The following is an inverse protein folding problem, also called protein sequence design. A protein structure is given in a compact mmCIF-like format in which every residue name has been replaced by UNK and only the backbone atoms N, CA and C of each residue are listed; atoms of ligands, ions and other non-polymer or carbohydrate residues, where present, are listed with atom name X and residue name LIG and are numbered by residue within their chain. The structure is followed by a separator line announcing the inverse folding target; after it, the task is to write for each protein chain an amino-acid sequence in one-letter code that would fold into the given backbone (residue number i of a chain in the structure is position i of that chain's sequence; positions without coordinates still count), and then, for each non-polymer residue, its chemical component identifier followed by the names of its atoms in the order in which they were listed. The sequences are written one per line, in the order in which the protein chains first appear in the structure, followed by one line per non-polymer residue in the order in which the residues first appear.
data_IF_397839430128
#
_entry.id   IF_397839430128
#
_cell.length_a   1.000
_cell.length_b   1.000
_cell.length_c   1.000
_cell.angle_alpha   90.00
_cell.angle_beta   90.00
_cell.angle_gamma   90.00
#
_symmetry.space_group_name_H-M   'P 1'
#
loop_
_entity.id
_entity.type
_entity.pdbx_description
1 polymer ?
#
# COMPACT_ATOMS: atom_id res chain seq x y z
N UNK A 1 -18.73 -23.19 31.16
CA UNK A 1 -18.66 -23.07 29.74
C UNK A 1 -17.77 -24.27 29.19
N UNK A 2 -17.60 -24.87 28.67
CA UNK A 2 -17.12 -26.25 28.52
C UNK A 2 -15.32 -25.85 27.58
N UNK A 3 -14.21 -25.62 27.49
CA UNK A 3 -13.30 -25.28 27.05
C UNK A 3 -12.86 -25.83 25.15
N UNK A 4 -13.96 -27.02 24.97
CA UNK A 4 -14.27 -27.71 23.78
C UNK A 4 -15.19 -27.09 23.23
N UNK A 5 -15.94 -26.35 23.63
CA UNK A 5 -17.27 -25.47 23.12
C UNK A 5 -16.63 -24.26 22.84
N UNK A 6 -15.59 -23.38 23.57
CA UNK A 6 -15.36 -22.36 23.49
C UNK A 6 -14.49 -22.22 22.15
N UNK A 7 -13.27 -23.49 22.19
CA UNK A 7 -12.54 -23.49 21.25
C UNK A 7 -12.97 -23.91 19.69
N UNK A 8 -14.47 -24.52 19.95
CA UNK A 8 -14.92 -24.83 18.30
C UNK A 8 -15.68 -23.68 18.30
N UNK A 9 -16.40 -22.97 18.63
CA UNK A 9 -16.52 -21.42 18.37
C UNK A 9 -15.72 -20.50 18.02
N UNK A 10 -14.72 -20.18 18.52
CA UNK A 10 -13.62 -19.37 18.15
C UNK A 10 -13.11 -20.08 16.56
N UNK A 11 -13.34 -21.19 16.34
CA UNK A 11 -12.49 -21.82 15.20
C UNK A 11 -13.99 -21.42 13.98
N UNK A 12 -15.24 -21.52 14.38
CA UNK A 12 -16.23 -21.32 13.32
C UNK A 12 -15.90 -19.79 13.10
N UNK A 13 -15.76 -19.18 13.93
CA UNK A 13 -16.09 -17.30 14.00
C UNK A 13 -14.51 -17.05 13.03
N UNK A 14 -13.57 -17.42 13.27
CA UNK A 14 -12.33 -17.45 12.12
C UNK A 14 -12.41 -17.54 10.88
N UNK A 15 -13.05 -18.47 10.48
CA UNK A 15 -13.65 -19.17 9.70
C UNK A 15 -14.53 -18.70 8.82
N UNK A 16 -16.23 -17.95 9.53
CA UNK A 16 -16.24 -17.03 8.68
C UNK A 16 -16.46 -15.58 8.45
N UNK A 17 -15.35 -15.18 9.03
CA UNK A 17 -14.59 -14.14 8.90
C UNK A 17 -13.68 -13.91 7.82
N UNK A 18 -12.74 -15.04 7.66
CA UNK A 18 -12.34 -15.61 6.50
C UNK A 18 -12.66 -15.39 5.37
N UNK A 19 -14.05 -16.00 5.57
CA UNK A 19 -14.91 -15.86 4.09
C UNK A 19 -15.28 -14.84 3.78
N UNK A 20 -15.87 -14.22 4.93
CA UNK A 20 -16.61 -12.71 4.62
C UNK A 20 -15.51 -11.40 4.12
N UNK A 21 -14.23 -11.93 4.46
CA UNK A 21 -13.24 -11.00 4.35
C UNK A 21 -12.71 -11.36 2.70
N UNK A 22 -12.80 -12.50 2.41
CA UNK A 22 -12.20 -13.05 0.92
C UNK A 22 -13.81 -12.60 -0.10
N UNK A 23 -14.78 -12.73 0.26
CA UNK A 23 -15.92 -12.42 -0.33
C UNK A 23 -15.43 -10.67 -0.49
N UNK A 24 -15.17 -10.11 0.39
CA UNK A 24 -15.19 -8.34 0.40
C UNK A 24 -14.38 -8.35 -0.36
N UNK A 25 -13.17 -8.70 -0.65
CA UNK A 25 -12.16 -8.24 -1.71
C UNK A 25 -12.62 -9.21 -3.35
N UNK A 26 -14.06 -9.77 -3.38
CA UNK A 26 -13.87 -9.87 -4.68
C UNK A 26 -14.08 -8.96 -5.72
N UNK A 27 -14.81 -7.94 -5.67
CA UNK A 27 -15.05 -6.52 -6.38
C UNK A 27 -13.59 -6.07 -6.98
N UNK A 28 -12.77 -5.88 -5.56
CA UNK A 28 -11.46 -5.42 -5.92
C UNK A 28 -10.40 -6.22 -7.20
N UNK A 29 -10.70 -7.84 -6.82
CA UNK A 29 -10.19 -8.77 -7.99
C UNK A 29 -10.34 -8.60 -9.23
N UNK A 30 -12.20 -8.66 -9.35
CA UNK A 30 -12.96 -8.05 -10.98
C UNK A 30 -12.55 -6.78 -11.38
N UNK A 31 -12.38 -6.03 -10.63
CA UNK A 31 -11.80 -4.60 -11.29
C UNK A 31 -10.37 -4.76 -11.66
N UNK A 32 -9.55 -5.37 -10.90
CA UNK A 32 -7.69 -5.47 -10.72
C UNK A 32 -7.56 -6.08 -12.25
N UNK A 33 -8.52 -7.08 -12.82
CA UNK A 33 -8.40 -7.96 -13.10
C UNK A 33 -8.99 -7.40 -14.85
N UNK A 34 -10.40 -6.60 -14.49
CA UNK A 34 -10.83 -6.01 -15.73
C UNK A 34 -9.90 -4.59 -16.33
N UNK A 35 -9.16 -3.84 -15.57
CA UNK A 35 -8.06 -2.83 -15.07
C UNK A 35 -7.00 -3.42 -16.31
N UNK A 36 -6.79 -4.44 -15.88
CA UNK A 36 -5.16 -5.30 -16.30
C UNK A 36 -5.55 -6.15 -18.05
N UNK A 37 -6.77 -6.47 -18.33
CA UNK A 37 -6.89 -6.90 -19.34
C UNK A 37 -7.26 -5.80 -20.10
N UNK A 38 -7.95 -4.83 -19.91
CA UNK A 38 -8.13 -3.49 -20.67
C UNK A 38 -6.60 -3.01 -20.67
N UNK A 39 -5.67 -2.76 -20.22
CA UNK A 39 -5.14 -2.21 -20.81
C UNK A 39 -3.39 -3.38 -21.60
N UNK A 40 -3.90 -4.16 -21.01
CA UNK A 40 -3.18 -5.20 -22.02
C UNK A 40 -3.30 -5.43 -23.16
N UNK A 41 -4.76 -5.53 -23.66
CA UNK A 41 -4.84 -4.83 -25.14
C UNK A 41 -4.61 -3.75 -25.73
N UNK A 42 -5.15 -3.29 -25.23
CA UNK A 42 -5.16 -0.89 -25.55
C UNK A 42 -4.79 -0.52 -24.70
N UNK A 43 -3.49 0.34 -24.65
CA UNK A 43 -3.61 1.03 -23.84
C UNK A 43 -4.34 2.69 -24.26
N UNK A 44 -5.45 2.91 -23.61
CA UNK A 44 -6.50 3.96 -23.89
C UNK A 44 -5.63 4.99 -23.92
N UNK A 45 -6.28 6.37 -24.54
CA UNK A 45 -5.88 7.67 -24.79
C UNK A 45 -6.30 8.17 -22.94
N UNK A 46 -5.19 9.11 -22.21
CA UNK A 46 -5.70 9.32 -21.32
C UNK A 46 -7.16 9.91 -21.46
N UNK A 47 -7.75 9.89 -20.45
CA UNK A 47 -9.77 10.00 -19.89
C UNK A 47 -9.69 10.10 -18.87
N UNK A 48 -10.82 10.82 -18.18
CA UNK A 48 -11.35 10.36 -17.17
C UNK A 48 -12.08 9.17 -16.60
N UNK A 49 -12.39 8.59 -17.97
CA UNK A 49 -12.77 7.31 -17.94
C UNK A 49 -11.45 5.61 -17.47
N UNK A 50 -10.27 5.98 -18.37
CA UNK A 50 -8.83 5.57 -17.84
C UNK A 50 -9.12 5.88 -16.27
N UNK A 51 -8.39 7.00 -15.91
CA UNK A 51 -8.68 7.23 -14.79
C UNK A 51 -9.42 6.71 -13.41
N UNK A 52 -10.77 6.59 -13.85
CA UNK A 52 -11.58 6.28 -12.83
C UNK A 52 -11.53 4.53 -13.04
N UNK A 53 -10.92 3.72 -14.17
CA UNK A 53 -10.89 2.30 -13.85
C UNK A 53 -9.69 1.76 -13.09
N UNK A 54 -8.34 2.83 -13.70
CA UNK A 54 -7.24 2.28 -12.83
C UNK A 54 -7.74 2.83 -11.10
N UNK A 55 -7.89 3.85 -11.02
CA UNK A 55 -8.40 4.20 -9.40
C UNK A 55 -9.93 3.30 -8.52
N UNK A 56 -10.67 2.54 -9.71
CA UNK A 56 -11.70 1.62 -8.80
C UNK A 56 -11.12 0.30 -8.15
N UNK A 57 -9.84 -0.20 -8.42
CA UNK A 57 -9.36 -1.65 -7.81
C UNK A 57 -9.16 -0.81 -6.10
N UNK A 58 -8.44 0.17 -5.64
CA UNK A 58 -8.14 0.74 -4.66
C UNK A 58 -9.13 1.45 -3.80
N UNK A 59 -10.36 1.89 -4.68
CA UNK A 59 -11.28 2.50 -3.79
C UNK A 59 -12.61 1.72 -3.47
N UNK A 60 -12.39 0.75 -4.31
CA UNK A 60 -13.20 -0.46 -3.87
C UNK A 60 -12.55 -1.57 -1.81
N UNK A 61 -10.94 -0.93 -2.56
CA UNK A 61 -10.23 -1.57 -1.06
C UNK A 61 -10.88 -0.42 0.01
N UNK A 62 -10.81 0.52 -0.70
CA UNK A 62 -11.01 1.73 0.67
C UNK A 62 -12.45 1.75 1.24
N UNK A 63 -13.18 1.38 0.34
CA UNK A 63 -14.64 1.12 0.75
C UNK A 63 -14.88 -0.12 2.09
N UNK A 64 -13.90 -1.52 1.21
CA UNK A 64 -13.73 -1.89 2.15
C UNK A 64 -13.51 -2.19 3.67
N UNK A 65 -12.43 -1.17 3.71
CA UNK A 65 -11.16 -0.75 4.85
C UNK A 65 -12.54 0.12 5.79
N UNK A 66 -13.10 0.79 5.46
CA UNK A 66 -14.27 1.38 5.80
C UNK A 66 -15.34 0.96 6.49
N UNK A 67 -15.84 -0.34 5.77
CA UNK A 67 -16.56 -1.11 5.84
C UNK A 67 -16.87 -1.66 7.01
N UNK A 68 -15.73 -2.24 7.33
CA UNK A 68 -14.68 -2.85 8.33
C UNK A 68 -14.36 -2.36 9.77
N UNK A 69 -14.08 -0.99 9.63
CA UNK A 69 -12.74 -0.43 10.48
C UNK A 69 -13.45 0.47 11.06
N UNK A 70 -14.53 0.79 10.02
CA UNK A 70 -15.57 2.46 10.30
C UNK A 70 -14.66 3.87 9.87
N UNK A 71 -15.52 4.91 9.84
CA UNK A 71 -14.92 6.26 9.78
C UNK A 71 -13.21 6.31 10.14
N UNK A 72 -13.16 6.05 11.70
CA UNK A 72 -12.04 6.02 12.00
C UNK A 72 -10.63 6.04 11.26
N UNK A 73 -10.93 4.83 9.97
CA UNK A 73 -9.45 4.19 9.26
C UNK A 73 -9.29 5.17 8.30
N UNK A 74 -10.32 6.70 8.19
CA UNK A 74 -10.09 8.04 7.10
C UNK A 74 -8.70 8.34 7.34
N UNK A 75 -8.17 8.42 8.79
CA UNK A 75 -7.51 9.40 9.06
C UNK A 75 -5.97 8.18 9.09
N UNK A 76 -5.78 7.17 8.76
CA UNK A 76 -5.24 6.09 8.58
C UNK A 76 -4.98 5.37 7.09
N UNK A 77 -5.56 3.98 7.13
CA UNK A 77 -5.27 2.94 5.48
C UNK A 77 -6.35 3.48 5.08
N UNK A 78 -7.49 3.75 5.06
CA UNK A 78 -8.55 4.01 4.28
C UNK A 78 -8.25 5.27 3.51
N UNK A 79 -8.11 6.87 4.51
CA UNK A 79 -7.40 7.73 3.93
C UNK A 79 -5.87 7.67 2.88
N UNK A 80 -5.07 6.52 3.11
CA UNK A 80 -4.17 6.52 2.26
C UNK A 80 -4.48 5.75 0.89
N UNK A 81 -5.74 5.03 1.05
CA UNK A 81 -5.97 4.46 0.03
C UNK A 81 -6.65 5.44 -0.58
N UNK A 82 -7.28 6.09 -0.20
CA UNK A 82 -8.34 7.26 -1.08
C UNK A 82 -7.30 8.32 -2.01
N UNK A 83 -6.09 8.55 -1.05
CA UNK A 83 -5.28 9.19 -1.74
C UNK A 83 -4.24 8.36 -2.60
N UNK A 84 -4.20 7.42 -2.75
CA UNK A 84 -3.44 6.80 -3.68
C UNK A 84 -4.88 6.66 -4.73
N UNK A 85 -5.93 6.32 -4.89
CA UNK A 85 -6.22 6.40 -5.88
C UNK A 85 -6.86 7.99 -6.42
N UNK A 86 -6.80 9.01 -5.87
CA UNK A 86 -6.19 10.31 -6.33
C UNK A 86 -5.07 10.52 -6.90
N UNK A 87 -3.77 9.90 -6.80
CA UNK A 87 -2.79 9.69 -7.21
C UNK A 87 -2.93 8.65 -8.39
N UNK A 88 -3.52 7.94 -8.56
CA UNK A 88 -3.91 7.15 -9.63
C UNK A 88 -4.18 7.60 -11.10
N UNK A 89 -5.45 8.60 -10.43
CA UNK A 89 -6.22 9.67 -11.41
C UNK A 89 -4.96 10.30 -11.78
N UNK A 90 -4.54 10.92 -11.22
CA UNK A 90 -3.32 11.79 -11.41
C UNK A 90 -2.28 11.80 -12.75
N UNK A 91 -1.70 10.28 -12.58
CA UNK A 91 -0.85 9.39 -13.15
C UNK A 91 -1.34 8.78 -14.95
N UNK A 92 -2.80 9.25 -14.91
CA UNK A 92 -3.45 8.96 -16.19
C UNK A 92 -2.74 10.13 -17.57
N UNK A 93 -2.23 11.81 -16.27
CA UNK A 93 -1.83 12.33 -17.18
C UNK A 93 -0.84 13.07 -17.20
N UNK A 94 0.48 13.06 -17.94
CA UNK A 94 1.60 13.35 -17.71
C UNK A 94 2.14 14.48 -16.84
N UNK A 95 0.80 15.26 -17.50
CA UNK A 95 1.14 16.88 -16.81
C UNK A 95 1.17 17.28 -15.22
N UNK A 96 0.13 16.21 -15.22
CA UNK A 96 -0.19 16.11 -13.41
C UNK A 96 0.62 14.79 -12.79
N UNK A 97 1.40 14.85 -13.61
CA UNK A 97 2.99 13.58 -12.60
C UNK A 97 3.05 14.00 -11.10
N UNK A 98 3.58 15.09 -10.68
CA UNK A 98 3.72 15.68 -9.69
C UNK A 98 2.48 15.83 -8.73
N UNK A 99 1.44 16.14 -9.34
CA UNK A 99 0.85 15.73 -8.15
C UNK A 99 0.06 14.20 -7.61
N UNK A 100 0.12 13.49 -8.75
CA UNK A 100 -0.23 12.26 -8.59
C UNK A 100 1.06 12.01 -7.09
N UNK A 101 2.23 12.16 -8.03
CA UNK A 101 3.53 11.61 -6.78
C UNK A 101 3.19 12.43 -5.13
N UNK A 102 2.26 13.59 -5.05
CA UNK A 102 2.25 14.11 -3.88
C UNK A 102 1.22 13.45 -3.62
N UNK A 103 0.16 13.07 -4.03
CA UNK A 103 -0.91 12.49 -3.71
C UNK A 103 -0.58 11.16 -2.94
N UNK A 104 0.18 10.48 -3.09
CA UNK A 104 1.08 9.11 -2.78
C UNK A 104 2.05 9.21 -1.62
N UNK A 105 2.64 10.20 -2.21
CA UNK A 105 3.51 10.99 -0.61
C UNK A 105 2.31 11.70 0.45
N UNK A 106 1.46 11.76 0.00
CA UNK A 106 0.19 11.80 1.30
C UNK A 106 0.12 10.40 1.35
N UNK A 107 -0.43 9.84 0.80
CA UNK A 107 -0.93 8.47 1.23
C UNK A 107 0.27 7.72 2.23
N UNK A 108 1.18 7.58 1.77
CA UNK A 108 2.36 7.08 2.51
C UNK A 108 2.83 7.55 3.94
N UNK A 109 2.44 9.08 3.97
CA UNK A 109 1.73 9.57 5.46
C UNK A 109 1.10 9.11 6.12
N UNK A 110 -0.28 8.69 5.48
CA UNK A 110 -0.80 8.45 6.37
C UNK A 110 -0.84 6.94 6.85
N UNK A 111 -0.74 5.81 5.78
CA UNK A 111 0.04 4.59 6.29
C UNK A 111 0.91 4.58 7.60
N UNK A 112 1.97 5.77 7.39
CA UNK A 112 3.12 5.45 8.43
C UNK A 112 2.16 6.24 9.25
N UNK A 113 1.33 7.08 9.62
CA UNK A 113 0.52 7.33 10.80
C UNK A 113 -0.33 5.88 11.43
N UNK A 114 -1.25 5.52 10.83
CA UNK A 114 -2.11 4.22 11.02
C UNK A 114 -0.92 3.20 11.88
N UNK A 115 0.44 2.84 10.91
CA UNK A 115 1.59 1.86 11.45
C UNK A 115 2.06 2.54 12.87
N UNK A 116 1.97 3.93 13.03
CA UNK A 116 2.57 4.57 14.53
C UNK A 116 1.85 4.49 15.65
N UNK A 117 -0.08 3.99 15.31
CA UNK A 117 -0.85 3.74 16.18
C UNK A 117 -0.84 2.68 17.35
N UNK A 118 -0.92 2.49 18.40
CA UNK A 118 -1.09 0.84 19.53
C UNK A 118 -2.09 0.41 18.93
N UNK A 119 -2.28 0.23 17.99
CA UNK A 119 -3.50 -0.90 17.51
C UNK A 119 -2.17 -2.20 16.94
N UNK A 120 -1.23 -1.25 15.77
CA UNK A 120 0.08 -1.68 15.35
C UNK A 120 1.12 -1.89 15.90
N UNK A 121 1.22 -2.02 17.42
CA UNK A 121 2.28 -2.12 18.41
C UNK A 121 2.89 -3.62 18.50
N UNK A 122 3.67 -4.03 18.47
CA UNK A 122 3.88 -5.44 18.31
C UNK A 122 3.92 -5.96 19.73
N UNK A 123 3.52 -7.09 19.77
CA UNK A 123 2.92 -8.17 21.18
C UNK A 123 4.45 -8.31 21.76
N UNK A 124 5.39 -8.49 21.37
CA UNK A 124 6.72 -8.95 22.10
C UNK A 124 7.83 -7.56 21.96
N UNK A 125 8.37 -7.67 22.31
CA UNK A 125 9.67 -6.39 22.19
C UNK A 125 10.48 -6.70 21.08
N UNK A 126 10.88 -5.23 20.34
CA UNK A 126 11.85 -5.52 19.69
C UNK A 126 13.44 -6.18 19.60
N UNK A 127 13.49 -7.23 19.02
CA UNK A 127 15.49 -7.91 18.90
C UNK A 127 16.26 -6.91 18.60
N UNK A 128 17.56 -7.23 18.49
CA UNK A 128 18.48 -6.48 18.03
C UNK A 128 18.64 -6.63 16.60
N UNK A 129 18.09 -7.38 16.13
CA UNK A 129 18.01 -7.77 14.23
C UNK A 129 17.17 -6.78 13.70
N UNK A 130 16.17 -6.08 14.77
CA UNK A 130 15.21 -5.28 14.31
C UNK A 130 15.80 -3.82 13.91
N UNK A 131 16.85 -3.42 14.65
CA UNK A 131 17.43 -2.16 14.29
C UNK A 131 18.57 -2.19 12.80
N UNK A 132 19.55 -2.99 12.92
CA UNK A 132 19.63 -3.78 11.66
C UNK A 132 19.00 -3.60 10.46
N UNK A 133 18.10 -4.49 10.46
CA UNK A 133 16.97 -4.49 9.16
C UNK A 133 16.66 -2.94 9.12
N UNK A 134 16.32 -2.09 9.78
CA UNK A 134 15.46 -0.57 9.71
C UNK A 134 17.01 0.34 9.15
N UNK A 135 18.18 0.01 9.30
CA UNK A 135 19.36 0.41 8.78
C UNK A 135 19.52 0.17 7.37
N UNK A 136 19.20 -1.40 7.06
CA UNK A 136 19.18 -1.49 5.82
C UNK A 136 18.34 -1.04 5.11
N UNK A 137 16.76 -1.31 4.96
CA UNK A 137 15.82 -0.61 4.75
C UNK A 137 16.29 1.14 4.33
N UNK A 138 16.74 2.24 5.32
CA UNK A 138 17.06 3.40 5.08
C UNK A 138 17.58 3.40 4.16
N UNK A 139 19.23 2.36 4.39
CA UNK A 139 20.06 2.32 3.25
C UNK A 139 20.06 1.88 1.71
N UNK A 140 19.14 1.26 1.48
CA UNK A 140 18.60 1.21 0.16
C UNK A 140 17.76 1.98 -0.14
N UNK A 141 16.61 2.55 0.59
CA UNK A 141 16.11 3.58 0.24
C UNK A 141 17.01 5.26 -0.31
N UNK A 142 18.34 5.40 0.11
CA UNK A 142 19.63 5.99 -0.08
C UNK A 142 20.05 5.61 -0.77
N UNK A 143 20.52 4.69 -1.20
CA UNK A 143 21.19 4.19 -2.67
C UNK A 143 20.18 3.65 -3.66
N UNK A 144 19.09 3.53 -3.42
CA UNK A 144 18.31 4.16 -4.66
C UNK A 144 18.16 5.71 -5.15
N UNK A 145 17.72 6.52 -4.19
CA UNK A 145 17.70 7.86 -4.67
C UNK A 145 18.99 8.41 -5.18
N UNK A 146 20.23 8.18 -4.68
CA UNK A 146 21.56 8.17 -5.39
C UNK A 146 21.94 7.78 -6.64
N UNK A 147 21.07 6.77 -6.95
CA UNK A 147 21.03 5.95 -8.45
C UNK A 147 20.34 5.87 -9.55
N UNK A 148 19.60 7.13 -9.19
CA UNK A 148 18.50 7.39 -10.21
C UNK A 148 18.43 9.35 -10.35
N UNK A 149 19.35 9.52 -9.32
CA UNK A 149 19.74 11.42 -9.07
C UNK A 149 20.15 11.66 -10.26
N UNK A 150 21.80 10.90 -11.16
CA UNK A 150 22.11 11.75 -12.32
C UNK A 150 20.44 11.66 -13.58
N UNK A 151 19.85 10.64 -13.64
CA UNK A 151 18.24 10.39 -14.38
C UNK A 151 17.75 11.60 -14.55
N UNK A 152 17.02 11.94 -12.91
CA UNK A 152 16.46 12.86 -12.40
C UNK A 152 16.74 14.17 -13.02
N UNK A 153 18.27 14.22 -12.89
CA UNK A 153 18.70 15.58 -13.68
C UNK A 153 18.29 16.13 -15.01
N UNK A 154 18.33 14.70 -15.53
CA UNK A 154 17.92 15.07 -16.80
C UNK A 154 16.56 15.54 -17.47
N UNK A 155 15.30 15.34 -16.80
CA UNK A 155 14.09 15.83 -16.55
C UNK A 155 13.94 17.16 -17.15
N UNK A 156 13.10 17.18 -17.30
CA UNK A 156 12.58 19.03 -17.55
C UNK A 156 12.26 19.83 -16.27
N UNK A 157 11.76 19.03 -15.17
CA UNK A 157 11.71 19.70 -14.37
C UNK A 157 12.46 19.32 -12.63
N UNK A 158 13.91 18.82 -13.02
CA UNK A 158 14.89 18.63 -12.18
C UNK A 158 14.56 19.46 -11.03
N UNK A 159 14.89 20.93 -11.20
CA UNK A 159 14.69 21.48 -9.82
C UNK A 159 13.67 21.38 -8.99
N UNK A 160 12.41 20.88 -9.35
CA UNK A 160 11.41 20.60 -8.34
C UNK A 160 11.25 19.04 -8.13
N UNK A 161 11.76 18.30 -8.87
CA UNK A 161 11.81 16.61 -8.94
C UNK A 161 12.88 16.34 -8.25
N UNK A 162 13.86 17.14 -8.05
CA UNK A 162 15.20 15.97 -6.98
C UNK A 162 14.88 16.43 -5.43
N UNK A 163 14.09 17.53 -4.89
CA UNK A 163 13.93 17.55 -3.57
C UNK A 163 12.54 16.90 -3.39
N UNK A 164 10.99 16.43 -4.27
CA UNK A 164 10.38 15.91 -4.46
C UNK A 164 10.28 14.64 -4.42
N UNK A 165 11.19 13.79 -5.12
CA UNK A 165 11.16 12.60 -5.30
C UNK A 165 12.70 12.23 -4.46
N UNK A 166 13.25 12.91 -3.30
CA UNK A 166 14.04 12.91 -2.34
C UNK A 166 13.09 12.60 -1.02
N UNK A 167 12.27 13.47 -1.20
CA UNK A 167 11.17 13.52 0.22
C UNK A 167 10.01 12.08 -0.13
N UNK A 168 9.84 11.59 -1.24
CA UNK A 168 8.91 10.88 -1.44
C UNK A 168 9.52 9.41 -0.87
N UNK A 169 10.67 9.18 -1.28
CA UNK A 169 11.50 8.05 -1.09
C UNK A 169 11.89 8.20 0.33
N UNK A 170 12.13 8.99 1.03
CA UNK A 170 11.78 9.13 2.19
C UNK A 170 10.77 8.84 2.99
N UNK A 171 9.61 9.25 2.85
CA UNK A 171 8.33 8.71 3.14
C UNK A 171 7.79 7.26 2.87
N UNK A 172 8.39 6.44 1.97
CA UNK A 172 8.12 5.19 1.33
C UNK A 172 8.83 4.28 2.03
N UNK A 173 10.12 4.78 2.41
CA UNK A 173 10.85 3.98 3.46
C UNK A 173 10.66 3.93 5.03
N UNK A 174 10.28 4.79 5.21
CA UNK A 174 9.85 5.12 6.61
C UNK A 174 8.10 4.43 6.80
N UNK A 175 7.89 4.00 5.85
CA UNK A 175 6.41 3.41 5.96
C UNK A 175 6.68 2.25 6.17
N UNK A 176 7.99 2.13 5.24
CA UNK A 176 8.37 0.20 5.22
C UNK A 176 8.93 -0.04 6.39
N UNK A 177 9.65 0.93 6.88
CA UNK A 177 10.38 0.60 8.55
C UNK A 177 9.18 0.08 9.17
N UNK A 178 8.30 1.43 9.40
CA UNK A 178 6.66 1.67 9.87
C UNK A 178 6.41 -0.08 9.83
N UNK A 179 6.16 -0.49 9.18
CA UNK A 179 5.36 -1.77 8.64
C UNK A 179 6.30 -2.85 9.30
N UNK A 180 7.84 -2.59 8.77
CA UNK A 180 8.56 -3.82 9.94
C UNK A 180 7.95 -3.88 11.51
N UNK A 181 7.99 -3.18 11.93
CA UNK A 181 7.61 -2.52 13.07
C UNK A 181 6.24 -3.03 13.71
N UNK A 182 5.19 -3.72 13.06
CA UNK A 182 4.28 -3.61 13.56
C UNK A 182 4.20 -5.33 13.47
N UNK A 183 5.45 -5.82 13.17
CA UNK A 183 5.54 -7.44 13.37
C UNK A 183 4.13 -7.88 12.76
N UNK A 184 3.66 -7.32 11.77
CA UNK A 184 2.22 -7.81 10.79
C UNK A 184 2.31 -8.55 9.20
N UNK A 185 2.59 -9.40 8.96
CA UNK A 185 3.26 -10.12 7.70
C UNK A 185 2.35 -9.61 6.67
N UNK A 186 1.08 -9.44 6.51
CA UNK A 186 0.59 -8.63 5.63
C UNK A 186 0.87 -7.34 5.59
N UNK A 187 0.95 -6.57 6.47
CA UNK A 187 1.31 -4.91 6.34
C UNK A 187 2.98 -4.60 5.82
N UNK A 188 3.85 -5.90 6.29
CA UNK A 188 5.07 -5.51 5.52
C UNK A 188 5.14 -5.89 4.40
N UNK A 189 4.59 -6.92 3.86
CA UNK A 189 4.48 -7.54 2.93
C UNK A 189 4.13 -6.73 1.76
N UNK A 190 2.82 -5.98 1.99
CA UNK A 190 2.33 -4.91 1.71
C UNK A 190 3.14 -3.56 1.35
N UNK A 191 3.77 -3.26 2.36
CA UNK A 191 4.97 -2.49 2.09
C UNK A 191 5.62 -2.30 1.61
N UNK A 192 6.63 -3.40 1.28
CA UNK A 192 7.80 -3.96 0.42
C UNK A 192 7.25 -3.78 -0.71
N UNK A 193 6.04 -4.42 -1.04
CA UNK A 193 5.80 -4.54 -2.59
C UNK A 193 5.26 -3.49 -3.17
N UNK A 194 5.04 -2.58 -2.04
CA UNK A 194 4.74 -0.44 -3.03
C UNK A 194 5.68 -0.72 -2.80
N UNK A 195 6.82 -0.05 -2.74
CA UNK A 195 8.68 -0.01 -2.03
C UNK A 195 8.99 -0.32 -3.86
N UNK A 196 8.85 -1.55 -4.06
CA UNK A 196 9.70 -2.02 -5.16
C UNK A 196 8.51 -1.68 -6.51
N UNK A 197 6.96 -1.46 -5.98
CA UNK A 197 6.29 -1.15 -7.34
C UNK A 197 7.15 0.04 -7.58
N UNK A 198 6.85 1.15 -6.78
CA UNK A 198 7.37 2.52 -7.22
C UNK A 198 8.70 2.33 -7.11
N UNK A 199 9.36 1.73 -7.05
CA UNK A 199 11.15 1.83 -7.64
C UNK A 199 11.13 1.61 -8.83
N UNK A 200 10.34 0.31 -9.33
CA UNK A 200 10.39 -0.05 -10.84
C UNK A 200 9.36 1.11 -11.89
N UNK A 201 8.27 1.91 -10.69
CA UNK A 201 7.88 2.85 -11.78
C UNK A 201 8.90 3.86 -12.43
N UNK A 202 9.67 4.32 -10.97
CA UNK A 202 10.68 5.57 -11.02
C UNK A 202 11.92 5.29 -12.12
N UNK A 203 12.04 3.86 -12.21
CA UNK A 203 13.03 3.32 -13.23
C UNK A 203 12.94 3.17 -14.34
N UNK A 204 11.32 3.35 -14.84
CA UNK A 204 10.53 3.34 -16.06
C UNK A 204 10.05 5.18 -16.18
N UNK A 205 10.11 6.13 -15.33
CA UNK A 205 9.80 7.27 -15.73
C UNK A 205 10.98 7.95 -16.03
N UNK A 206 11.83 7.83 -15.30
CA UNK A 206 13.03 8.56 -15.78
C UNK A 206 13.96 7.66 -16.51
N UNK A 207 13.47 6.70 -17.14
CA UNK A 207 14.27 6.51 -18.51
C UNK A 207 15.20 5.82 -18.60
N UNK A 208 15.59 5.14 -16.88
CA UNK A 208 16.74 4.44 -16.65
C UNK A 208 17.02 3.09 -17.14
N UNK A 209 15.45 1.91 -17.51
CA UNK A 209 15.73 1.27 -18.37
C UNK A 209 14.72 1.46 -19.07
N UNK A 210 14.93 0.89 -20.56
CA UNK A 210 14.04 0.61 -21.31
C UNK A 210 12.81 0.44 -21.32
N UNK A 211 12.02 0.79 -22.29
CA UNK A 211 10.44 0.83 -22.08
C UNK A 211 10.08 -0.89 -22.05
N UNK A 212 10.13 -1.20 -21.06
CA UNK A 212 9.29 -2.77 -21.48
C UNK A 212 8.02 -2.83 -21.59
N UNK A 213 7.86 -3.92 -22.87
CA UNK A 213 6.49 -3.47 -23.70
C UNK A 213 5.64 -4.35 -22.15
N UNK A 214 5.88 -4.53 -21.13
CA UNK A 214 5.28 -5.06 -19.71
C UNK A 214 5.12 -4.38 -18.98
N UNK A 215 6.30 -3.61 -18.74
CA UNK A 215 6.70 -2.49 -17.66
C UNK A 215 5.90 -2.25 -16.86
N UNK A 216 4.52 -1.66 -17.33
CA UNK A 216 3.09 -0.87 -16.59
C UNK A 216 2.26 -1.79 -15.67
N UNK A 217 2.46 -3.49 -16.81
CA UNK A 217 1.52 -4.62 -16.07
C UNK A 217 2.29 -5.09 -14.94
N UNK A 218 3.57 -4.71 -14.81
CA UNK A 218 4.65 -5.58 -13.52
C UNK A 218 4.11 -4.47 -12.54
N UNK A 219 4.22 -2.85 -12.71
CA UNK A 219 3.88 -1.76 -11.87
C UNK A 219 2.66 -2.34 -11.56
N UNK A 220 1.67 -2.01 -12.24
CA UNK A 220 0.14 -1.96 -11.48
C UNK A 220 0.41 -3.38 -10.62
N UNK A 221 0.65 -4.99 -10.77
CA UNK A 221 -0.03 -5.74 -10.33
C UNK A 221 0.89 -5.72 -8.88
N UNK A 222 2.33 -5.36 -8.63
CA UNK A 222 2.59 -5.56 -7.65
C UNK A 222 2.11 -3.95 -6.59
N UNK A 223 1.82 -3.35 -7.51
CA UNK A 223 0.80 -2.26 -6.95
C UNK A 223 -0.23 -2.93 -6.14
N UNK A 224 -1.02 -3.13 -7.07
CA UNK A 224 -2.80 -3.72 -6.21
C UNK A 224 -2.26 -4.75 -5.44
N UNK A 225 -1.34 -5.51 -5.44
CA UNK A 225 -0.68 -6.42 -4.30
C UNK A 225 -0.99 -6.16 -3.00
N UNK A 226 0.15 -4.80 -3.01
CA UNK A 226 0.56 -3.82 -2.14
C UNK A 226 -0.77 -2.71 -1.03
N UNK A 227 -1.58 -2.52 -2.35
CA UNK A 227 -2.53 -2.14 -1.73
C UNK A 227 -3.85 -3.33 -0.93
N UNK A 228 -3.80 -4.03 -1.29
CA UNK A 228 -4.50 -5.65 -1.08
C UNK A 228 -3.98 -5.64 0.48
N UNK A 229 -2.67 -6.01 0.23
CA UNK A 229 -2.24 -6.31 1.41
C UNK A 229 -2.08 -5.45 2.87
N UNK A 230 -1.92 -4.01 2.43
CA UNK A 230 -1.89 -3.37 3.61
C UNK A 230 -3.59 -2.86 4.35
N UNK A 231 -4.71 -3.17 3.16
CA UNK A 231 -6.09 -3.31 3.56
C UNK A 231 -6.35 -4.54 4.34
N UNK A 232 -5.98 -5.47 3.76
CA UNK A 232 -6.22 -6.76 4.96
C UNK A 232 -5.34 -6.66 5.86
N UNK A 233 -4.35 -6.34 6.09
CA UNK A 233 -3.59 -5.94 7.36
C UNK A 233 -4.61 -5.12 8.31
N UNK A 234 -4.73 -3.95 7.98
CA UNK A 234 -5.62 -3.09 8.91
C UNK A 234 -6.84 -3.97 9.39
N UNK A 235 -7.90 -4.96 8.02
CA UNK A 235 -9.12 -5.28 8.85
C UNK A 235 -8.76 -6.06 9.42
N UNK A 236 -7.11 -7.28 9.57
CA UNK A 236 -6.89 -8.07 10.55
C UNK A 236 -6.44 -7.68 11.81
N UNK A 237 -5.61 -6.53 12.31
CA UNK A 237 -5.17 -5.99 13.39
C UNK A 237 -6.08 -5.28 14.26
N UNK A 238 -7.64 -4.68 13.53
CA UNK A 238 -8.72 -4.04 14.47
C UNK A 238 -9.11 -5.86 14.99
N UNK A 239 -9.30 -6.48 14.25
CA UNK A 239 -10.14 -7.57 15.30
C UNK A 239 -9.15 -8.45 16.07
N UNK A 240 -8.05 -8.88 16.02
CA UNK A 240 -7.22 -9.05 16.80
C UNK A 240 -7.49 -8.82 17.82
N UNK A 241 -7.29 -7.36 17.96
CA UNK A 241 -7.54 -6.19 19.38
C UNK A 241 -8.72 -6.38 19.83
N UNK A 242 -10.09 -6.76 18.93
CA UNK A 242 -11.45 -6.71 19.73
C UNK A 242 -11.35 -8.09 20.23
N UNK A 243 -10.70 -9.05 19.72
CA UNK A 243 -11.29 -10.41 20.39
C UNK A 243 -9.87 -10.61 21.45
N UNK A 244 -8.67 -9.85 21.19
CA UNK A 244 -8.20 -9.51 22.94
C UNK A 244 -8.46 -9.17 23.54
N UNK A 245 -9.26 -8.10 23.65
CA UNK A 245 -9.97 -7.15 24.89
C UNK A 245 -11.30 -7.91 25.53
N UNK A 246 -11.60 -8.86 24.58
CA UNK A 246 -12.89 -9.82 25.16
C UNK A 246 -12.32 -10.68 26.21
N UNK A 247 -11.38 -11.68 25.53
CA UNK A 247 -10.19 -12.51 26.21
C UNK A 247 -10.07 -11.77 27.57
N UNK A 248 -9.53 -10.86 27.78
CA UNK A 248 -9.10 -9.98 29.18
C UNK A 248 -10.63 -9.71 30.25
N UNK A 249 -11.47 -9.80 29.81
CA UNK A 249 -13.18 -10.08 30.15
C UNK A 249 -13.81 -10.71 30.79
N UNK A 250 -13.17 -11.76 29.92
CA UNK A 250 -13.58 -13.58 30.69
C UNK A 250 -12.72 -13.98 31.81
#
# INVERSE_FOLDING_TARGET
MDILETHAYDRRQRQNMSCALFLSLVPFFLASAAFLFLWAHDSPPPSVVAAGVKAAPVLLLAAMVLGWNGWRSLGGVAGGLLLSAVGDCCLVWPELFIYGMGAFAAAHLLFSLAFLTARYLPRRPSSSHSVLLYLLVFGLGAAFYVYIYPFLQKAPDSALLTPGVGVYVGLITLMANLAIRTGQVATILGSVSFLVSDSVLALQVFKVIASIKHGQAAVMVTYYLAQMLIAVGDVLVVEDQDDFSKWKRS
#
